data_IF_967861146759
#
_entry.id   IF_967861146759
#
_cell.length_a   1.000
_cell.length_b   1.000
_cell.length_c   1.000
_cell.angle_alpha   90.00
_cell.angle_beta   90.00
_cell.angle_gamma   90.00
#
_symmetry.space_group_name_H-M   'P 1'
#
loop_
_entity.id
_entity.type
_entity.pdbx_description
1 polymer ?
#
# COMPACT_ATOMS: atom_id res chain seq x y z
N UNK A 1 -1.20 4.52 18.32
CA UNK A 1 -1.66 4.18 16.94
C UNK A 1 -2.92 4.62 16.60
N UNK A 2 -3.90 4.88 17.26
CA UNK A 2 -5.20 5.84 16.88
C UNK A 2 -4.82 7.07 16.34
N UNK A 3 -3.62 7.55 17.00
CA UNK A 3 -3.81 9.30 16.80
C UNK A 3 -2.98 9.44 14.97
N UNK A 4 -1.94 8.09 14.78
CA UNK A 4 -1.51 7.51 13.50
C UNK A 4 -2.54 7.51 12.15
N UNK A 5 -3.37 6.70 12.67
CA UNK A 5 -5.17 6.47 11.82
C UNK A 5 -5.57 7.56 11.73
N UNK A 6 -6.01 8.29 12.74
CA UNK A 6 -6.29 9.44 12.52
C UNK A 6 -5.82 10.55 11.38
N UNK A 7 -4.57 10.38 11.78
CA UNK A 7 -3.55 11.17 11.19
C UNK A 7 -3.84 11.15 9.39
N UNK A 8 -4.19 9.52 9.16
CA UNK A 8 -3.94 9.03 7.58
C UNK A 8 -5.09 8.93 7.14
N UNK A 9 -6.54 9.05 7.84
CA UNK A 9 -7.61 8.55 7.29
C UNK A 9 -8.52 10.15 7.50
N UNK A 10 -8.49 10.85 8.85
CA UNK A 10 -9.24 11.68 8.37
C UNK A 10 -8.79 13.03 6.90
N UNK A 11 -10.35 13.25 6.38
CA UNK A 11 -10.58 14.50 5.80
C UNK A 11 -9.73 15.60 6.45
N UNK A 12 -9.33 16.45 4.84
CA UNK A 12 -8.42 17.50 5.37
C UNK A 12 -7.43 17.03 5.71
N UNK A 13 -6.76 16.12 6.31
CA UNK A 13 -5.21 15.84 6.48
C UNK A 13 -4.11 16.36 5.42
N UNK A 14 -3.25 17.33 5.56
CA UNK A 14 -2.27 17.94 4.44
C UNK A 14 -1.57 17.05 4.18
N UNK A 15 -1.12 16.40 2.77
CA UNK A 15 -0.24 15.22 2.47
C UNK A 15 0.64 15.27 3.06
N UNK A 16 1.50 16.16 3.65
CA UNK A 16 2.86 16.09 4.95
C UNK A 16 2.23 15.47 6.15
N UNK A 17 1.46 15.72 7.15
CA UNK A 17 0.74 15.08 7.69
C UNK A 17 0.66 13.31 7.51
N UNK A 18 0.42 13.24 6.46
CA UNK A 18 -0.21 11.63 5.91
C UNK A 18 1.09 10.47 6.01
N UNK A 19 1.94 11.42 5.38
CA UNK A 19 3.30 11.01 5.24
C UNK A 19 3.95 10.31 6.54
N UNK A 20 3.96 11.83 7.60
CA UNK A 20 4.25 11.09 8.66
C UNK A 20 3.60 10.26 9.17
N UNK A 21 2.38 10.15 9.11
CA UNK A 21 1.62 9.05 9.45
C UNK A 21 2.41 7.46 9.43
N UNK A 22 2.27 7.64 8.11
CA UNK A 22 2.85 6.81 7.37
C UNK A 22 4.17 6.34 7.98
N UNK A 23 5.37 6.79 8.04
CA UNK A 23 6.61 6.87 8.43
C UNK A 23 6.69 7.12 9.61
N UNK A 24 5.28 7.11 10.39
CA UNK A 24 5.15 6.42 11.97
C UNK A 24 4.96 5.27 12.25
N UNK A 25 4.08 4.36 11.05
CA UNK A 25 3.57 3.18 10.83
C UNK A 25 4.85 2.22 10.80
N UNK A 26 5.47 2.85 9.73
CA UNK A 26 6.87 2.03 9.84
C UNK A 26 7.75 2.12 10.95
N UNK A 27 8.50 3.28 11.63
CA UNK A 27 9.20 3.10 12.81
C UNK A 27 8.34 2.32 14.28
N UNK A 28 7.29 1.75 14.47
CA UNK A 28 6.20 1.02 15.14
C UNK A 28 6.38 -0.55 14.67
N UNK A 29 6.58 -0.81 13.49
CA UNK A 29 6.99 -1.93 12.73
C UNK A 29 5.69 -2.65 11.70
N UNK A 30 5.87 -3.60 11.45
CA UNK A 30 4.36 -4.29 10.39
C UNK A 30 3.24 -4.98 11.18
N UNK A 31 3.28 -4.73 12.37
CA UNK A 31 1.87 -5.10 12.83
C UNK A 31 1.12 -3.45 12.84
N UNK A 32 1.89 -2.44 12.91
CA UNK A 32 1.23 -1.10 12.68
C UNK A 32 1.05 -0.45 11.50
N UNK A 33 2.01 -1.22 10.74
CA UNK A 33 1.56 -0.81 9.26
C UNK A 33 0.31 -2.39 8.50
N UNK A 34 0.11 -3.23 8.81
CA UNK A 34 -1.05 -3.71 8.57
C UNK A 34 -2.32 -3.58 9.04
N UNK A 35 -2.40 -3.20 10.37
CA UNK A 35 -3.51 -2.63 10.68
C UNK A 35 -3.57 -1.04 10.47
N UNK A 36 -2.89 -0.49 9.88
CA UNK A 36 -2.92 1.22 10.00
C UNK A 36 -2.97 1.53 8.02
N UNK A 37 -2.24 1.40 7.94
CA UNK A 37 -2.45 1.32 6.23
C UNK A 37 -2.77 0.00 5.41
N UNK A 38 -2.43 -1.54 5.63
CA UNK A 38 -3.10 -2.28 4.82
C UNK A 38 -4.86 -2.08 5.16
N UNK A 39 -5.15 -1.79 6.05
CA UNK A 39 -6.48 -2.39 6.24
C UNK A 39 -7.22 -0.91 5.75
N UNK A 40 -7.06 -0.29 5.06
CA UNK A 40 -7.34 0.87 3.82
C UNK A 40 -6.97 1.93 4.36
N UNK A 41 -6.13 2.26 4.90
CA UNK A 41 -5.12 3.65 4.79
C UNK A 41 -4.69 3.85 3.55
N UNK A 42 -3.98 2.74 2.80
CA UNK A 42 -3.50 2.83 1.40
C UNK A 42 -4.56 3.55 0.48
N UNK A 43 -5.90 2.97 0.26
CA UNK A 43 -7.24 3.41 -0.62
C UNK A 43 -7.04 4.44 -0.55
N UNK A 44 -7.10 5.10 0.96
CA UNK A 44 -7.47 6.72 1.21
C UNK A 44 -6.47 7.46 0.39
N UNK A 45 -5.11 6.85 0.58
CA UNK A 45 -3.94 8.03 0.20
C UNK A 45 -4.21 7.90 -1.67
N UNK A 46 -4.05 6.84 -2.16
CA UNK A 46 -4.09 6.53 -3.22
C UNK A 46 -5.16 7.13 -4.27
N UNK A 47 -6.61 7.11 -3.80
CA UNK A 47 -7.11 8.19 -4.13
C UNK A 47 -6.94 9.35 -4.35
N UNK A 48 -7.01 9.98 -3.30
CA UNK A 48 -6.03 11.38 -2.94
C UNK A 48 -5.18 11.58 -3.98
N UNK A 49 -3.92 10.66 -4.27
CA UNK A 49 -2.64 10.68 -5.52
C UNK A 49 -3.09 10.73 -6.31
N UNK A 50 -4.47 9.74 -7.47
CA UNK A 50 -5.04 9.29 -8.81
C UNK A 50 -5.84 10.64 -9.40
N UNK A 51 -6.56 11.28 -7.67
CA UNK A 51 -7.41 12.33 -8.60
C UNK A 51 -7.01 13.84 -9.28
N UNK A 52 -5.34 13.53 -9.20
CA UNK A 52 -4.66 14.91 -9.78
C UNK A 52 -4.08 14.88 -11.33
N UNK A 53 -4.52 13.79 -11.84
CA UNK A 53 -4.29 14.51 -13.12
C UNK A 53 -5.59 14.93 -14.36
N UNK A 54 -6.00 16.16 -13.67
CA UNK A 54 -6.50 17.07 -14.22
C UNK A 54 -6.28 18.03 -13.89
N UNK A 55 -4.99 18.54 -14.80
CA UNK A 55 -4.94 20.23 -15.09
C UNK A 55 -5.09 20.92 -14.30
N UNK A 56 -4.74 21.04 -12.99
CA UNK A 56 -4.17 22.72 -12.39
C UNK A 56 -3.36 22.43 -11.13
N UNK A 57 -2.87 21.26 -10.63
CA UNK A 57 -2.84 21.50 -9.36
C UNK A 57 -0.95 20.73 -9.04
N UNK A 58 -0.49 21.78 -8.36
CA UNK A 58 0.84 21.97 -8.54
C UNK A 58 1.97 21.19 -7.46
N UNK A 59 1.11 19.65 -6.94
CA UNK A 59 2.01 19.05 -5.76
C UNK A 59 2.28 17.28 -6.04
N UNK A 60 2.79 17.44 -7.08
CA UNK A 60 3.51 16.18 -7.70
C UNK A 60 4.50 15.86 -6.75
N UNK A 61 4.84 17.11 -6.46
CA UNK A 61 6.39 16.26 -5.30
C UNK A 61 6.10 15.33 -4.08
N UNK A 62 4.57 16.16 -3.63
CA UNK A 62 4.25 15.88 -2.32
C UNK A 62 3.76 14.30 -2.45
N UNK A 63 2.72 13.88 -4.04
CA UNK A 63 2.28 12.84 -4.35
C UNK A 63 3.39 11.89 -4.76
N UNK A 64 4.53 12.43 -5.20
CA UNK A 64 5.51 10.68 -5.34
C UNK A 64 5.96 11.17 -3.46
N UNK A 65 6.04 12.17 -2.90
CA UNK A 65 6.51 11.36 -1.33
C UNK A 65 5.83 10.51 -1.10
N UNK A 66 4.51 10.93 -0.93
CA UNK A 66 3.40 9.80 -0.63
C UNK A 66 3.46 8.81 -1.09
N UNK A 67 3.48 8.79 -2.16
CA UNK A 67 3.19 7.56 -2.95
C UNK A 67 5.02 6.39 -2.10
N UNK A 68 5.72 7.24 -2.32
CA UNK A 68 7.26 6.40 -1.79
C UNK A 68 6.66 6.19 -0.29
N UNK A 69 6.21 6.95 0.70
CA UNK A 69 6.31 6.39 1.82
C UNK A 69 5.29 5.42 2.71
N UNK A 70 3.93 5.28 1.19
CA UNK A 70 3.24 4.18 0.63
C UNK A 70 4.25 3.08 0.35
N UNK A 71 4.95 2.68 -0.59
CA UNK A 71 5.79 1.72 -1.33
C UNK A 71 6.60 1.18 -0.25
N UNK A 72 7.71 2.63 0.93
CA UNK A 72 8.00 1.51 1.52
C UNK A 72 7.69 1.05 2.54
N UNK A 73 6.78 1.58 3.67
CA UNK A 73 5.53 1.03 4.31
C UNK A 73 5.16 -0.49 4.24
N UNK A 74 5.13 -0.85 2.69
CA UNK A 74 4.48 -2.10 2.07
C UNK A 74 5.66 -3.12 2.02
N UNK A 75 6.81 -2.88 1.72
CA UNK A 75 8.60 -3.23 1.84
C UNK A 75 8.73 -4.00 3.29
N UNK A 76 8.00 -2.81 4.03
CA UNK A 76 8.70 -3.48 5.53
C UNK A 76 7.63 -4.72 5.77
N UNK A 77 6.92 -4.99 5.26
CA UNK A 77 5.57 -6.43 5.34
C UNK A 77 6.66 -7.38 5.10
N UNK A 78 6.48 -7.20 3.45
CA UNK A 78 8.00 -8.19 2.65
C UNK A 78 8.30 -7.23 1.58
N UNK A 79 9.98 -6.89 1.04
CA UNK A 79 10.57 -6.54 0.13
C UNK A 79 9.73 -7.03 -1.09
N UNK A 80 9.65 -6.34 -2.55
CA UNK A 80 9.53 -7.49 -3.58
C UNK A 80 10.56 -8.08 -3.90
N UNK A 81 10.54 -8.97 -4.47
CA UNK A 81 11.25 -10.30 -5.52
C UNK A 81 12.87 -9.83 -6.05
N UNK A 82 13.53 -10.18 -5.51
CA UNK A 82 14.89 -9.55 -6.57
C UNK A 82 15.57 -9.89 -7.51
N UNK A 83 13.83 -10.81 -8.31
CA UNK A 83 14.30 -11.23 -9.53
C UNK A 83 14.14 -10.34 -10.59
N UNK A 84 15.28 -10.08 -11.61
CA UNK A 84 14.58 -9.22 -12.97
C UNK A 84 13.88 -9.83 -13.55
N UNK A 85 13.01 -11.02 -13.25
CA UNK A 85 11.71 -11.26 -13.59
C UNK A 85 10.75 -11.75 -12.67
N UNK A 86 9.74 -10.82 -12.07
CA UNK A 86 9.11 -11.20 -11.39
C UNK A 86 7.91 -11.45 -12.19
N UNK A 87 6.82 -12.39 -12.16
CA UNK A 87 5.56 -12.87 -12.58
C UNK A 87 4.57 -11.83 -11.67
N UNK A 88 3.49 -11.13 -13.01
CA UNK A 88 2.35 -10.20 -12.19
C UNK A 88 1.70 -11.30 -12.33
N UNK A 89 0.58 -10.56 -11.11
CA UNK A 89 -0.45 -12.23 -11.40
C UNK A 89 -1.21 -12.07 -12.26
N UNK A 90 -1.97 -12.95 -12.45
CA UNK A 90 -2.38 -13.45 -13.59
C UNK A 90 -4.12 -13.58 -13.26
N UNK A 91 -4.65 -12.24 -13.59
CA UNK A 91 -6.23 -11.91 -13.30
C UNK A 91 -7.03 -13.34 -13.95
N UNK A 92 -6.18 -14.34 -14.99
CA UNK A 92 -7.81 -15.39 -15.66
C UNK A 92 -7.30 -16.52 -15.17
N UNK A 93 -6.36 -16.90 -13.74
CA UNK A 93 -6.37 -17.61 -12.95
C UNK A 93 -7.41 -17.41 -11.68
N UNK A 94 -8.14 -17.57 -11.21
CA UNK A 94 -9.02 -17.69 -10.51
C UNK A 94 -8.22 -17.29 -8.62
N UNK A 95 -7.33 -17.84 -8.44
CA UNK A 95 -6.35 -17.98 -7.29
C UNK A 95 -6.11 -16.23 -7.40
N UNK A 96 -5.23 -16.29 -8.10
CA UNK A 96 -4.44 -14.73 -8.70
C UNK A 96 -5.72 -13.19 -8.57
N UNK A 97 -6.47 -14.06 -9.34
CA UNK A 97 -7.70 -12.44 -8.91
C UNK A 97 -8.59 -11.98 -7.91
N UNK A 98 -8.79 -13.52 -6.99
CA UNK A 98 -8.76 -12.96 -5.59
C UNK A 98 -7.85 -12.23 -5.08
N UNK A 99 -6.76 -12.28 -5.20
CA UNK A 99 -5.70 -11.58 -4.66
C UNK A 99 -5.80 -10.66 -5.30
N UNK A 100 -5.69 -10.01 -6.59
CA UNK A 100 -6.17 -8.58 -6.68
C UNK A 100 -7.13 -8.20 -6.49
N UNK A 101 -8.52 -8.40 -6.46
CA UNK A 101 -9.50 -8.33 -5.91
C UNK A 101 -9.41 -8.09 -4.60
N UNK A 102 -8.69 -8.36 -3.68
CA UNK A 102 -8.10 -8.24 -2.05
C UNK A 102 -7.28 -7.35 -2.36
N UNK A 103 -6.83 -7.17 -3.02
CA UNK A 103 -5.33 -6.05 -2.53
C UNK A 103 -6.36 -4.69 -2.91
N UNK A 104 -7.28 -4.38 -4.23
CA UNK A 104 -7.62 -3.51 -4.39
C UNK A 104 -9.21 -2.70 -3.14
N UNK A 105 -9.25 -3.77 -3.17
CA UNK A 105 -10.15 -3.45 -1.32
C UNK A 105 -9.26 -3.25 -0.66
N UNK A 106 -8.65 -3.42 -0.17
CA UNK A 106 -7.57 -2.79 0.97
C UNK A 106 -6.00 -2.11 0.10
N UNK A 107 -6.02 -1.72 -1.06
CA UNK A 107 -5.15 -0.84 -1.09
C UNK A 107 -5.48 0.25 -2.13
N UNK A 108 -6.84 -0.21 -2.46
CA UNK A 108 -7.56 0.97 -3.62
C UNK A 108 -6.44 0.77 -5.05
N UNK A 109 -7.01 0.90 -6.27
CA UNK A 109 -6.49 0.19 -7.32
C UNK A 109 -5.42 1.25 -7.70
N UNK A 110 -4.90 2.62 -7.57
CA UNK A 110 -3.65 3.04 -7.14
C UNK A 110 -1.99 1.99 -7.23
N UNK A 111 -2.68 1.47 -5.68
CA UNK A 111 -1.63 0.63 -5.10
C UNK A 111 -1.72 -0.37 -5.47
N UNK A 112 -2.77 -1.03 -6.09
CA UNK A 112 -2.82 -2.26 -5.81
C UNK A 112 -2.08 -2.54 -7.06
N UNK A 113 -2.31 -1.98 -8.28
CA UNK A 113 -1.71 -1.98 -9.68
C UNK A 113 0.09 -2.10 -9.18
N UNK A 114 0.64 -1.12 -8.76
CA UNK A 114 1.98 -1.45 -8.31
C UNK A 114 2.59 -2.22 -7.78
N UNK A 115 1.15 -3.27 -7.15
CA UNK A 115 1.71 -4.14 -6.04
C UNK A 115 2.05 -5.27 -7.31
N UNK A 116 0.34 -5.87 -7.86
CA UNK A 116 0.28 -7.05 -8.87
C UNK A 116 1.14 -7.00 -9.45
N UNK A 117 2.20 -6.63 -9.71
CA UNK A 117 3.21 -6.78 -10.92
C UNK A 117 4.48 -7.68 -10.18
N UNK A 118 4.55 -8.27 -9.22
CA UNK A 118 5.05 -9.17 -8.20
C UNK A 118 4.32 -9.99 -7.43
N UNK A 119 3.64 -11.27 -8.22
CA UNK A 119 2.55 -11.80 -7.69
C UNK A 119 3.14 -12.82 -6.23
N UNK A 120 4.40 -12.86 -6.04
CA UNK A 120 4.64 -13.25 -4.61
C UNK A 120 4.66 -12.41 -3.47
N UNK A 121 5.32 -11.02 -4.07
CA UNK A 121 4.99 -9.63 -3.35
C UNK A 121 3.31 -9.11 -2.96
N UNK A 122 2.41 -9.58 -4.15
CA UNK A 122 1.27 -9.29 -3.82
C UNK A 122 0.38 -10.04 -2.85
N UNK A 123 1.03 -11.44 -2.82
CA UNK A 123 0.39 -12.55 -2.03
C UNK A 123 0.56 -12.43 -0.32
N UNK A 124 1.77 -11.73 -0.32
CA UNK A 124 2.40 -11.48 1.11
C UNK A 124 1.83 -10.60 2.06
N UNK A 125 1.31 -9.01 1.43
CA UNK A 125 0.53 -7.83 1.48
C UNK A 125 -0.65 -8.43 2.16
N UNK A 126 -1.39 -9.51 1.16
CA UNK A 126 -3.13 -9.77 1.87
C UNK A 126 -2.75 -11.05 2.91
N UNK A 127 -1.83 -11.11 3.32
CA UNK A 127 -1.41 -12.41 4.02
C UNK A 127 -1.52 -13.73 3.78
N UNK A 128 -1.30 -13.75 2.61
CA UNK A 128 -1.65 -15.58 2.09
C UNK A 128 -0.34 -16.19 1.36
N UNK A 129 1.09 -15.59 2.50
CA UNK A 129 2.09 -16.45 2.17
C UNK A 129 1.61 -17.49 3.70
N UNK A 130 1.55 -18.77 2.98
CA UNK A 130 1.59 -19.69 3.69
C UNK A 130 2.82 -20.50 4.43
N UNK A 131 3.86 -19.45 5.11
CA UNK A 131 5.16 -19.62 5.52
C UNK A 131 5.27 -18.86 6.93
N UNK A 132 4.34 -18.63 7.65
CA UNK A 132 4.63 -18.12 9.44
C UNK A 132 4.08 -19.81 10.01
N UNK A 133 4.85 -20.49 9.96
CA UNK A 133 5.15 -21.90 10.81
C UNK A 133 5.44 -20.60 12.32
N UNK A 134 4.93 -20.80 13.34
CA UNK A 134 5.69 -20.57 14.73
C UNK A 134 6.32 -21.18 14.78
N UNK A 135 7.75 -21.01 14.92
CA UNK A 135 9.13 -21.63 16.04
C UNK A 135 9.29 -21.01 17.55
#
# INVERSE_FOLDING_TARGET
MKTLLLALISPLKSKGTREGAIRGFIGIGKEAVRTGLVSGGAKVVGSEVQHHDSMADIDWVADEALTKAVMDALRVLRPPSDSEVTDSLNVANEADNQISSRLQDVLGDFFAEKVMVDAVWARAIVGEDSNQSPV
#
